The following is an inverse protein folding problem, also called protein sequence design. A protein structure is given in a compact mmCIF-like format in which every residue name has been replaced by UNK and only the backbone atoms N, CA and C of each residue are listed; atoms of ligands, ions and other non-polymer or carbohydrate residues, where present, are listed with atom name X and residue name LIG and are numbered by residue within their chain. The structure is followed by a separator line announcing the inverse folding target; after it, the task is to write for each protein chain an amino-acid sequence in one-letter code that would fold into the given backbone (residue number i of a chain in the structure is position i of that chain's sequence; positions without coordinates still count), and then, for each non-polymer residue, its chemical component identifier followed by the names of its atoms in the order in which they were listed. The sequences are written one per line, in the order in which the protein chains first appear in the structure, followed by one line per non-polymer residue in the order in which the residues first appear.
data_IF_484372198006
#
_entry.id   IF_484372198006
#
_cell.length_a   1.000
_cell.length_b   1.000
_cell.length_c   1.000
_cell.angle_alpha   90.00
_cell.angle_beta   90.00
_cell.angle_gamma   90.00
#
_symmetry.space_group_name_H-M   'P 1'
#
loop_
_entity.id
_entity.type
_entity.pdbx_description
1 polymer ?
#
# COMPACT_ATOMS: atom_id res chain seq x y z
N UNK A 1 -16.18 -1.61 -8.47
CA UNK A 1 -15.19 -2.67 -8.15
C UNK A 1 -14.38 -1.89 -6.61
N UNK A 2 -13.90 -1.08 -6.34
CA UNK A 2 -12.67 -0.27 -5.65
C UNK A 2 -13.41 0.03 -4.36
N UNK A 3 -14.73 0.22 -4.06
CA UNK A 3 -15.42 -0.28 -2.59
C UNK A 3 -14.76 -1.60 -2.14
N UNK A 4 -15.62 -2.64 -2.79
CA UNK A 4 -15.24 -3.85 -2.72
C UNK A 4 -13.61 -4.23 -2.18
N UNK A 5 -12.44 -3.83 -2.69
CA UNK A 5 -10.84 -3.74 -2.70
C UNK A 5 -11.00 -3.11 -1.45
N UNK A 6 -11.41 -2.15 -1.46
CA UNK A 6 -10.85 -0.85 0.39
C UNK A 6 -11.97 -2.06 1.17
N UNK A 7 -12.85 -2.75 1.21
CA UNK A 7 -13.36 -3.60 2.20
C UNK A 7 -12.73 -5.22 2.53
N UNK A 8 -11.76 -5.19 1.52
CA UNK A 8 -10.78 -6.87 1.49
C UNK A 8 -9.35 -6.23 1.98
N UNK A 9 -9.21 -5.08 1.60
CA UNK A 9 -7.75 -4.57 2.29
C UNK A 9 -7.89 -4.40 3.47
N UNK A 10 -9.05 -3.98 4.59
CA UNK A 10 -9.51 -3.21 5.73
C UNK A 10 -9.64 -4.77 6.55
N UNK A 11 -10.59 -6.34 5.84
CA UNK A 11 -10.25 -7.00 6.63
C UNK A 11 -9.24 -7.93 7.08
N UNK A 12 -8.36 -7.90 5.34
CA UNK A 12 -7.04 -8.03 5.99
C UNK A 12 -5.90 -7.57 6.94
N UNK A 13 -6.16 -6.42 6.77
CA UNK A 13 -5.80 -5.87 7.92
C UNK A 13 -5.81 -5.96 9.29
N UNK A 14 -7.00 -6.88 9.83
CA UNK A 14 -7.19 -6.79 10.80
C UNK A 14 -6.52 -8.06 11.61
N UNK A 15 -6.04 -8.60 10.49
CA UNK A 15 -5.57 -10.22 11.08
C UNK A 15 -4.25 -9.98 10.78
N UNK A 16 -3.25 -8.96 10.74
CA UNK A 16 -1.95 -8.99 11.12
C UNK A 16 -1.31 -9.09 12.03
N UNK A 17 -2.30 -8.80 14.06
CA UNK A 17 -1.82 -8.04 14.92
C UNK A 17 -0.23 -8.34 15.34
N UNK A 18 0.62 -9.35 15.47
CA UNK A 18 1.50 -10.27 15.96
C UNK A 18 3.29 -9.69 14.93
N UNK A 19 2.82 -9.19 13.82
CA UNK A 19 3.64 -9.08 12.87
C UNK A 19 4.99 -7.78 13.27
N UNK A 20 5.85 -7.80 12.54
CA UNK A 20 7.20 -6.84 13.08
C UNK A 20 6.92 -5.38 12.94
N UNK A 21 7.41 -4.28 12.82
CA UNK A 21 7.00 -3.19 12.85
C UNK A 21 6.87 -2.53 11.67
N UNK A 22 8.13 -3.13 11.05
CA UNK A 22 8.28 -2.93 9.20
C UNK A 22 7.12 -3.34 8.51
N UNK A 23 6.33 -4.58 9.29
CA UNK A 23 5.68 -5.05 8.33
C UNK A 23 3.65 -4.17 8.71
N UNK A 24 4.00 -3.61 9.91
CA UNK A 24 2.81 -2.75 10.48
C UNK A 24 3.07 -1.25 10.12
N UNK A 25 4.49 -1.01 9.60
CA UNK A 25 4.15 0.31 8.94
C UNK A 25 4.08 0.17 7.17
N UNK A 26 4.40 -0.67 6.59
CA UNK A 26 3.52 -1.33 5.48
C UNK A 26 2.17 -0.76 5.03
N UNK A 27 1.65 -1.98 6.05
CA UNK A 27 0.19 -2.10 6.32
C UNK A 27 -0.87 -0.57 6.74
N UNK A 28 -0.10 -0.04 7.62
CA UNK A 28 -0.44 0.99 7.71
C UNK A 28 -0.64 2.24 6.70
N UNK A 29 0.44 2.09 5.59
CA UNK A 29 0.54 3.55 4.52
C UNK A 29 -0.33 2.28 3.60
N UNK A 30 -0.72 1.36 3.64
CA UNK A 30 -1.91 0.53 2.71
C UNK A 30 -3.08 1.19 3.14
N UNK A 31 -3.04 0.72 4.24
CA UNK A 31 -4.40 1.34 4.56
C UNK A 31 -4.49 3.29 4.29
N UNK A 32 -3.79 3.89 4.65
CA UNK A 32 -3.67 5.27 4.39
C UNK A 32 -3.91 5.54 3.30
N UNK A 33 -3.69 4.61 1.89
CA UNK A 33 -3.48 5.07 0.38
C UNK A 33 -5.56 4.04 0.23
N UNK A 34 -5.86 3.54 0.75
CA UNK A 34 -7.18 3.02 0.89
C UNK A 34 -8.68 4.18 1.19
N UNK A 35 -7.74 4.29 2.86
CA UNK A 35 -8.91 5.34 3.03
C UNK A 35 -8.31 7.19 2.31
N UNK A 36 -7.67 7.36 1.51
CA UNK A 36 -7.69 8.43 0.78
C UNK A 36 -8.32 8.29 -0.19
N UNK A 37 -8.44 7.38 -1.14
CA UNK A 37 -9.42 6.61 -2.29
C UNK A 37 -10.43 6.78 -1.94
N UNK A 38 -11.27 6.09 -0.81
CA UNK A 38 -12.67 5.92 -0.12
C UNK A 38 -12.96 7.54 -0.09
N UNK A 39 -12.05 8.60 0.36
CA UNK A 39 -12.73 9.61 1.20
C UNK A 39 -13.01 10.53 -0.24
N UNK A 40 -12.07 10.21 -1.22
CA UNK A 40 -12.43 11.05 -2.69
C UNK A 40 -13.50 10.65 -3.35
N UNK A 41 -13.79 9.38 -3.31
CA UNK A 41 -15.17 9.13 -3.80
C UNK A 41 -16.72 8.88 -2.71
N UNK A 42 -16.28 9.27 -1.69
CA UNK A 42 -17.59 9.89 -1.07
C UNK A 42 -17.83 11.21 -0.89
N UNK A 43 -16.58 12.14 -1.22
CA UNK A 43 -17.32 13.38 -1.73
C UNK A 43 -17.10 13.98 -2.79
N UNK A 44 -16.73 13.07 -4.03
CA UNK A 44 -16.40 13.82 -5.42
C UNK A 44 -17.35 12.83 -5.90
N UNK A 45 -17.33 11.23 -5.65
CA UNK A 45 -17.95 10.59 -6.56
C UNK A 45 -17.13 9.58 -7.30
N UNK A 46 -15.89 10.04 -7.51
CA UNK A 46 -15.22 9.38 -7.96
C UNK A 46 -13.53 9.49 -7.49
N UNK A 47 -12.72 8.75 -8.01
CA UNK A 47 -11.22 9.05 -7.33
C UNK A 47 -10.24 10.12 -8.33
N UNK A 48 -9.56 11.18 -7.83
CA UNK A 48 -9.19 12.10 -8.37
C UNK A 48 -7.56 11.96 -8.76
N UNK A 49 -7.08 11.64 -10.00
CA UNK A 49 -5.76 11.17 -10.89
C UNK A 49 -5.39 12.05 -11.09
N UNK A 50 -4.05 12.99 -10.49
CA UNK A 50 -3.22 14.03 -10.60
C UNK A 50 -2.00 14.09 -10.91
N UNK A 51 -1.53 13.29 -11.11
CA UNK A 51 0.05 12.58 -11.16
C UNK A 51 0.11 11.88 -12.60
N UNK A 52 0.62 13.44 -13.41
CA UNK A 52 0.78 12.59 -14.85
C UNK A 52 2.41 12.88 -15.11
N UNK A 53 2.86 11.70 -15.49
CA UNK A 53 4.63 12.35 -15.71
C UNK A 53 5.06 11.66 -16.94
N UNK A 54 5.45 13.10 -17.71
CA UNK A 54 5.41 12.45 -19.07
C UNK A 54 6.92 13.46 -19.56
N UNK A 55 7.57 12.09 -20.51
CA UNK A 55 9.09 12.24 -20.78
C UNK A 55 8.72 12.18 -22.28
N UNK A 56 9.25 12.94 -23.08
CA UNK A 56 8.53 13.36 -24.76
C UNK A 56 7.15 12.80 -24.74
N UNK A 57 7.25 12.10 -25.70
CA UNK A 57 5.90 11.38 -26.01
C UNK A 57 5.65 10.20 -25.82
N UNK A 58 6.53 10.05 -24.00
CA UNK A 58 5.89 8.57 -23.11
C UNK A 58 5.00 9.25 -22.27
N UNK A 59 3.73 9.22 -22.02
CA UNK A 59 2.88 9.10 -20.93
C UNK A 59 2.87 8.00 -19.86
N UNK A 60 3.56 8.26 -18.87
CA UNK A 60 3.04 7.23 -17.72
C UNK A 60 2.02 7.22 -17.67
N UNK A 61 1.55 6.16 -17.16
CA UNK A 61 0.21 5.56 -15.93
C UNK A 61 -0.18 7.20 -15.27
N UNK A 62 -1.18 7.80 -14.79
CA UNK A 62 -1.73 8.78 -14.10
C UNK A 62 -1.96 8.13 -12.58
N UNK A 63 -1.70 8.61 -11.87
CA UNK A 63 -2.26 7.78 -10.57
C UNK A 63 -2.04 9.53 -9.62
N UNK A 64 -2.85 8.77 -8.61
CA UNK A 64 -3.10 9.86 -7.06
C UNK A 64 -1.95 9.34 -5.99
N UNK A 65 -1.80 10.52 -4.68
CA UNK A 65 -0.64 10.15 -4.10
C UNK A 65 -1.48 8.88 -3.28
N UNK A 66 -2.78 8.38 -3.16
CA UNK A 66 -3.03 6.93 -2.54
C UNK A 66 -2.62 6.09 -3.12
N UNK A 67 -3.12 6.06 -4.33
CA UNK A 67 -2.04 4.85 -4.88
C UNK A 67 -0.50 4.64 -4.76
N UNK A 68 0.33 6.14 -4.49
CA UNK A 68 1.65 5.64 -4.15
C UNK A 68 2.01 5.43 -2.72
N UNK A 69 0.89 5.54 -1.96
CA UNK A 69 0.94 5.18 -0.76
C UNK A 69 0.98 3.51 -0.33
N UNK A 70 -0.08 2.94 -1.19
CA UNK A 70 -0.34 1.87 -1.58
C UNK A 70 0.62 0.97 -2.26
N UNK A 71 1.66 1.47 -3.35
CA UNK A 71 2.37 0.85 -4.01
C UNK A 71 3.68 1.25 -2.66
N UNK A 72 4.14 1.66 -1.98
CA UNK A 72 5.27 1.52 -0.93
C UNK A 72 4.85 1.22 0.10
N UNK A 73 4.09 1.12 0.60
CA UNK A 73 3.56 0.34 1.80
C UNK A 73 3.71 -1.32 1.15
N UNK A 74 3.46 -1.50 0.19
CA UNK A 74 3.63 -3.23 -0.38
C UNK A 74 4.96 -3.47 -0.12
N UNK A 75 5.78 -2.14 -0.87
CA UNK A 75 7.25 -2.35 -1.04
C UNK A 75 8.03 -2.96 0.19
N UNK A 76 7.75 -1.75 1.23
CA UNK A 76 8.15 -2.24 2.54
C UNK A 76 7.82 -3.67 3.16
N UNK A 77 6.30 -4.48 2.84
CA UNK A 77 5.96 -5.59 3.19
C UNK A 77 6.76 -7.09 2.51
N UNK A 78 6.63 -6.22 1.08
CA UNK A 78 7.81 -7.24 -0.15
C UNK A 78 9.04 -7.54 0.71
N UNK A 79 9.89 -6.09 1.42
CA UNK A 79 10.94 -5.85 1.67
C UNK A 79 11.34 -6.83 3.15
N UNK A 80 10.39 -6.81 3.93
CA UNK A 80 10.18 -7.31 5.50
C UNK A 80 10.38 -8.91 5.25
N UNK A 81 9.22 -9.72 4.15
CA UNK A 81 9.24 -10.79 3.91
C UNK A 81 10.40 -11.42 3.26
N UNK A 82 10.95 -10.94 1.84
CA UNK A 82 12.30 -11.42 1.34
C UNK A 82 13.03 -11.56 2.05
N UNK A 83 13.50 -10.44 2.48
CA UNK A 83 14.69 -9.81 3.04
C UNK A 83 14.79 -10.27 4.59
N UNK A 84 14.09 -9.25 5.46
CA UNK A 84 14.65 -9.25 6.96
C UNK A 84 14.26 -10.58 8.30
N UNK A 85 13.13 -11.60 6.87
CA UNK A 85 12.67 -12.46 8.26
C UNK A 85 13.80 -13.47 7.64
N UNK A 86 14.34 -14.02 6.71
CA UNK A 86 15.56 -14.92 6.48
C UNK A 86 16.86 -14.31 7.33
N UNK A 87 16.71 -12.82 7.44
CA UNK A 87 18.08 -12.44 8.31
C UNK A 87 17.42 -12.77 9.82
N UNK A 88 16.03 -12.71 10.33
CA UNK A 88 15.65 -12.66 11.30
C UNK A 88 16.04 -14.57 11.81
N UNK A 89 15.74 -15.30 10.78
CA UNK A 89 15.88 -16.71 11.00
C UNK A 89 17.07 -17.37 11.10
N UNK A 90 18.18 -16.59 9.97
CA UNK A 90 19.85 -17.00 10.02
C UNK A 90 20.36 -16.35 11.37
N UNK A 91 20.14 -15.28 12.43
CA UNK A 91 20.07 -15.24 13.50
C UNK A 91 20.04 -15.95 14.83
N UNK A 92 18.75 -16.90 14.37
CA UNK A 92 17.96 -17.61 15.34
C UNK A 92 18.19 -19.01 15.47
N UNK A 93 18.80 -19.31 14.85
CA UNK A 93 19.70 -20.35 14.28
C UNK A 93 21.13 -20.65 14.50
N UNK A 94 21.79 -19.26 15.10
CA UNK A 94 23.16 -19.82 15.87
C UNK A 94 23.14 -19.77 16.87
#
# INVERSE_FOLDING_TARGET
MSIILTIILFYYLWTIRYESIVIRSGVAMILAGAIGNLIDRLFLGEVVDFLDFMIGDLHWYVFNLADSYVTIGMGIILYDSIILEKKRQAISNE
#
